data_IF_750414488127
#
_entry.id   IF_750414488127
#
_cell.length_a   1.000
_cell.length_b   1.000
_cell.length_c   1.000
_cell.angle_alpha   90.00
_cell.angle_beta   90.00
_cell.angle_gamma   90.00
#
_symmetry.space_group_name_H-M   'P 1'
#
loop_
_entity.id
_entity.type
_entity.pdbx_description
1 polymer ?
#
# COMPACT_ATOMS: atom_id res chain seq x y z
N UNK A 1 -4.51 5.88 -7.18
CA UNK A 1 -5.50 6.62 -6.34
C UNK A 1 -5.34 4.86 -5.57
N UNK A 2 -4.57 5.25 -4.22
CA UNK A 2 -5.15 3.84 -3.86
C UNK A 2 -5.91 4.16 -1.91
N UNK A 3 -6.17 3.02 -1.17
CA UNK A 3 -6.08 3.28 -0.08
C UNK A 3 -7.46 4.78 0.23
N UNK A 4 -8.49 4.30 -0.22
CA UNK A 4 -9.34 5.45 -0.04
C UNK A 4 -10.68 4.85 0.68
N UNK A 5 -10.72 5.40 1.96
CA UNK A 5 -11.76 5.24 2.95
C UNK A 5 -12.16 6.23 3.83
N UNK A 6 -13.25 6.49 4.67
CA UNK A 6 -13.71 7.40 5.35
C UNK A 6 -12.99 7.17 6.84
N UNK A 7 -12.55 7.72 7.41
CA UNK A 7 -12.37 7.67 8.87
C UNK A 7 -13.37 7.06 9.91
N UNK A 8 -12.85 7.13 10.76
CA UNK A 8 -14.26 7.40 12.25
C UNK A 8 -14.46 8.74 12.51
N UNK A 9 -13.82 9.43 12.34
CA UNK A 9 -13.79 11.07 12.42
C UNK A 9 -14.48 11.71 11.07
N UNK A 10 -14.98 11.08 10.52
CA UNK A 10 -15.69 11.52 8.76
C UNK A 10 -14.71 12.37 7.85
N UNK A 11 -13.91 12.47 7.97
CA UNK A 11 -12.43 13.06 7.03
C UNK A 11 -12.18 11.54 5.83
N UNK A 12 -11.75 11.86 4.78
CA UNK A 12 -11.49 10.76 3.87
C UNK A 12 -10.02 10.69 3.68
N UNK A 13 -9.40 9.66 3.76
CA UNK A 13 -7.98 9.20 4.04
C UNK A 13 -8.02 8.70 1.86
N UNK A 14 -7.31 9.58 1.14
CA UNK A 14 -6.56 9.74 0.25
C UNK A 14 -5.53 9.17 -0.11
N UNK A 15 -5.32 7.84 -0.76
CA UNK A 15 -3.67 7.41 -0.94
C UNK A 15 -3.41 7.39 -2.45
N UNK A 16 -2.20 7.68 -2.77
CA UNK A 16 -1.97 7.28 -4.36
C UNK A 16 -0.58 6.47 -4.22
N UNK A 17 -0.08 6.27 -5.28
CA UNK A 17 1.38 5.63 -5.38
C UNK A 17 2.38 6.91 -6.04
N UNK A 18 3.35 6.92 -5.27
CA UNK A 18 4.25 7.96 -5.25
C UNK A 18 5.79 7.46 -5.17
N UNK A 19 6.46 8.06 -5.76
CA UNK A 19 8.03 8.36 -5.61
C UNK A 19 8.53 10.10 -5.10
N UNK A 20 8.87 10.36 -4.41
CA UNK A 20 9.20 11.51 -3.88
C UNK A 20 10.67 12.12 -4.14
N UNK A 21 11.33 11.22 -4.62
CA UNK A 21 12.53 11.74 -5.23
C UNK A 21 12.82 11.24 -6.53
N UNK A 22 12.31 11.29 -7.17
CA UNK A 22 12.33 10.57 -8.52
C UNK A 22 10.58 11.26 -9.22
N UNK A 23 11.10 11.65 -10.72
CA UNK A 23 10.21 11.68 -12.05
C UNK A 23 9.22 10.34 -12.51
N UNK A 24 10.02 9.41 -12.25
CA UNK A 24 10.03 8.17 -13.03
C UNK A 24 9.65 7.17 -11.83
N UNK A 25 8.28 6.16 -12.28
CA UNK A 25 7.98 5.33 -11.66
C UNK A 25 9.42 4.19 -11.32
N UNK A 26 9.37 4.15 -9.76
CA UNK A 26 10.26 3.28 -8.83
C UNK A 26 10.08 3.58 -7.72
N UNK A 27 10.83 2.37 -7.29
CA UNK A 27 10.61 2.47 -5.65
C UNK A 27 9.15 3.08 -5.13
N UNK A 28 7.99 2.49 -5.49
CA UNK A 28 6.75 2.76 -5.69
C UNK A 28 5.90 2.64 -3.99
N UNK A 29 5.96 3.74 -3.31
CA UNK A 29 5.38 3.81 -2.08
C UNK A 29 4.00 4.43 -1.63
N UNK A 30 3.20 3.86 -0.76
CA UNK A 30 2.17 4.96 -0.53
C UNK A 30 2.19 6.67 -0.47
N UNK A 31 1.73 7.68 -0.34
CA UNK A 31 1.50 8.95 -0.18
C UNK A 31 0.59 9.06 0.54
N UNK A 32 0.20 10.16 0.81
CA UNK A 32 -1.84 10.43 1.49
C UNK A 32 -1.92 11.78 2.24
N UNK A 33 -3.23 12.00 1.77
CA UNK A 33 -3.44 13.16 2.13
C UNK A 33 -5.21 13.43 2.82
N UNK A 34 -5.52 13.92 3.76
CA UNK A 34 -7.12 13.67 4.20
C UNK A 34 -7.79 15.26 3.65
N UNK A 35 -9.01 14.43 3.33
CA UNK A 35 -9.98 15.80 2.78
C UNK A 35 -11.43 15.67 3.90
N UNK A 36 -12.14 16.41 3.41
CA UNK A 36 -14.08 16.47 4.46
C UNK A 36 -14.54 16.69 2.88
N UNK A 37 -14.12 17.29 2.28
CA UNK A 37 -15.15 17.89 0.59
C UNK A 37 -14.44 17.91 -0.31
N UNK A 38 -13.43 17.29 -0.68
CA UNK A 38 -12.86 16.60 -1.68
C UNK A 38 -12.21 17.39 -2.45
N UNK A 39 -12.19 18.85 -2.25
CA UNK A 39 -11.48 20.19 -2.62
C UNK A 39 -10.48 20.53 -2.17
N UNK A 40 -10.12 20.77 -0.82
CA UNK A 40 -9.10 20.47 -0.24
C UNK A 40 -8.56 19.55 0.24
N UNK A 41 -7.49 19.28 0.55
CA UNK A 41 -6.85 18.41 1.11
C UNK A 41 -5.61 18.77 1.78
N UNK A 42 -5.36 18.39 2.93
CA UNK A 42 -3.98 18.05 3.94
C UNK A 42 -3.43 16.90 4.08
N UNK A 43 -1.96 16.75 3.59
CA UNK A 43 -0.81 16.14 3.80
C UNK A 43 -1.11 15.38 5.03
N UNK A 44 -0.98 14.21 5.21
CA UNK A 44 -0.76 13.32 6.12
C UNK A 44 0.34 13.56 7.06
N UNK A 45 1.44 13.95 5.82
CA UNK A 45 2.97 14.45 6.62
C UNK A 45 3.11 15.23 6.16
N UNK A 46 4.65 15.94 5.64
CA UNK A 46 5.04 17.11 4.79
C UNK A 46 5.09 16.53 3.38
N UNK A 47 5.44 17.75 3.11
CA UNK A 47 5.82 17.78 1.44
C UNK A 47 7.43 17.00 1.37
N UNK A 48 8.04 17.15 2.28
CA UNK A 48 9.26 16.16 1.93
C UNK A 48 9.41 14.96 2.63
N UNK A 49 8.28 14.27 3.09
CA UNK A 49 8.07 12.75 3.47
C UNK A 49 6.68 12.23 3.25
N UNK A 50 6.37 12.46 2.42
CA UNK A 50 4.79 12.63 2.10
C UNK A 50 4.36 11.09 2.23
N UNK A 51 5.29 10.43 2.19
CA UNK A 51 5.01 8.33 2.57
C UNK A 51 4.67 8.00 4.09
N UNK A 52 3.74 7.31 3.23
CA UNK A 52 2.60 6.33 4.63
C UNK A 52 2.99 4.86 4.78
N UNK A 53 3.13 4.32 3.57
CA UNK A 53 3.45 3.21 3.10
C UNK A 53 5.12 2.89 2.20
N UNK A 54 5.99 2.72 3.32
CA UNK A 54 7.19 2.82 1.79
C UNK A 54 7.41 0.86 1.88
N UNK A 55 8.09 0.79 0.70
CA UNK A 55 8.95 -0.68 0.74
C UNK A 55 9.28 -0.43 1.87
N UNK A 56 9.52 -1.97 2.39
CA UNK A 56 10.46 -2.24 4.10
C UNK A 56 10.60 -3.69 4.39
N UNK A 57 9.87 -4.62 3.58
CA UNK A 57 9.84 -5.93 4.14
C UNK A 57 10.63 -6.36 2.72
N UNK A 58 11.32 -8.03 2.86
CA UNK A 58 11.29 -8.84 1.64
C UNK A 58 10.23 -8.65 0.54
N UNK A 59 8.92 -9.00 1.20
CA UNK A 59 7.95 -9.33 -0.14
C UNK A 59 7.34 -8.18 -0.34
N UNK A 60 7.72 -6.84 -0.44
CA UNK A 60 7.44 -5.90 -0.74
C UNK A 60 8.53 -4.97 -1.12
N UNK A 61 9.70 -5.08 -1.11
CA UNK A 61 10.88 -4.42 -1.44
C UNK A 61 10.94 -3.73 -2.87
N UNK A 62 10.32 -4.52 -3.69
CA UNK A 62 10.77 -3.36 -4.80
C UNK A 62 9.40 -2.70 -4.98
N UNK A 63 8.53 -2.48 -4.71
CA UNK A 63 7.12 -1.44 -4.24
C UNK A 63 6.05 -2.09 -3.45
N UNK A 64 5.11 -0.72 -2.81
CA UNK A 64 3.90 -1.00 -2.67
C UNK A 64 2.73 -0.51 -3.57
N UNK A 65 2.40 -1.81 -4.37
CA UNK A 65 1.37 -1.35 -5.03
C UNK A 65 0.35 -0.93 -4.81
N UNK A 66 -0.74 -0.68 -5.89
CA UNK A 66 -2.26 -0.17 -5.27
C UNK A 66 -2.70 -1.52 -4.08
N UNK A 67 -3.81 -0.61 -3.45
CA UNK A 67 -5.03 -1.55 -2.91
C UNK A 67 -6.03 -0.81 -2.02
N UNK A 68 -6.77 -1.48 -1.44
CA UNK A 68 -7.93 -1.18 -1.03
C UNK A 68 -8.36 -1.28 0.27
N UNK A 69 -9.00 -0.66 1.16
CA UNK A 69 -9.21 -0.36 2.74
C UNK A 69 -10.28 -1.09 3.18
N UNK A 70 -10.51 -1.90 4.24
CA UNK A 70 -11.37 -2.91 5.02
C UNK A 70 -11.74 -1.85 6.11
N UNK A 71 -12.33 -1.24 6.37
CA UNK A 71 -12.23 0.02 7.71
C UNK A 71 -12.70 -0.95 8.79
N UNK A 72 -13.10 -2.21 8.97
CA UNK A 72 -12.83 -3.39 9.73
C UNK A 72 -12.20 -4.13 9.49
N UNK A 73 -11.04 -4.28 9.80
CA UNK A 73 -9.83 -5.45 9.55
C UNK A 73 -9.22 -6.05 10.23
N UNK A 74 -7.92 -6.12 10.39
CA UNK A 74 -7.07 -6.45 11.03
C UNK A 74 -7.27 -5.67 12.64
N UNK A 75 -7.61 -7.09 13.95
CA UNK A 75 -7.38 -6.55 15.03
C UNK A 75 -8.55 -5.17 15.55
N UNK A 76 -9.69 -5.35 14.52
CA UNK A 76 -10.40 -4.28 14.37
C UNK A 76 -10.60 -3.06 13.57
N UNK A 77 -9.49 -2.40 13.07
CA UNK A 77 -9.12 -1.19 12.69
C UNK A 77 -8.61 -1.48 11.07
N UNK A 78 -8.56 -0.05 10.45
CA UNK A 78 -8.69 0.52 9.21
C UNK A 78 -7.66 -0.73 8.47
N UNK A 79 -8.00 -1.64 7.93
CA UNK A 79 -6.59 -2.76 6.89
C UNK A 79 -6.78 -2.59 5.44
N UNK A 80 -5.60 -2.09 5.20
CA UNK A 80 -5.36 -2.32 3.86
C UNK A 80 -4.92 -3.91 2.93
N UNK A 81 -5.27 -4.20 1.69
CA UNK A 81 -4.91 -5.00 1.63
C UNK A 81 -4.29 -4.45 0.29
N UNK A 82 -3.07 -4.45 -0.42
CA UNK A 82 -2.37 -4.19 -1.18
C UNK A 82 -1.26 -5.13 -1.68
N UNK A 83 -1.14 -4.74 -3.14
CA UNK A 83 -0.10 -5.90 -4.22
C UNK A 83 1.05 -5.48 -3.45
N UNK A 84 1.90 -6.09 -2.79
CA UNK A 84 3.42 -6.69 -2.23
C UNK A 84 4.44 -7.03 -3.05
N UNK A 85 5.28 -6.10 -3.76
CA UNK A 85 6.21 -6.68 -5.19
C UNK A 85 7.59 -7.41 -4.81
N UNK A 86 8.00 -8.39 -5.21
CA UNK A 86 9.24 -8.92 -4.87
C UNK A 86 9.85 -8.95 -5.96
N UNK A 87 11.46 -9.45 -6.53
CA UNK A 87 11.85 -9.41 -7.85
C UNK A 87 11.68 -9.90 -8.42
N UNK A 88 11.65 -9.85 -10.09
CA UNK A 88 11.61 -10.68 -11.04
C UNK A 88 11.20 -9.43 -12.55
N UNK A 89 10.81 -10.97 -13.43
CA UNK A 89 10.31 -10.11 -14.51
C UNK A 89 8.66 -9.61 -13.82
N UNK A 90 8.15 -8.55 -14.35
CA UNK A 90 6.98 -8.54 -14.05
C UNK A 90 6.14 -6.84 -15.07
N UNK A 91 5.36 -7.41 -15.91
CA UNK A 91 4.85 -6.66 -17.10
C UNK A 91 3.81 -7.75 -17.55
N UNK A 92 2.50 -7.31 -18.11
CA UNK A 92 2.09 -8.37 -19.09
C UNK A 92 2.74 -8.41 -20.48
N UNK A 93 3.96 -8.16 -20.54
CA UNK A 93 4.55 -8.44 -21.76
C UNK A 93 6.37 -8.53 -21.42
N UNK A 94 6.55 -8.84 -20.22
CA UNK A 94 8.19 -9.37 -19.91
C UNK A 94 8.40 -10.24 -20.58
N UNK A 95 9.54 -10.42 -21.30
CA UNK A 95 10.24 -11.38 -21.91
C UNK A 95 11.67 -11.71 -20.75
N UNK A 96 11.83 -12.41 -19.90
CA UNK A 96 10.99 -13.36 -19.48
C UNK A 96 9.44 -13.29 -19.12
N UNK A 97 8.70 -14.31 -19.19
CA UNK A 97 7.33 -14.09 -18.26
C UNK A 97 7.64 -13.90 -16.75
N UNK A 98 6.74 -12.97 -16.18
CA UNK A 98 6.37 -13.54 -14.70
C UNK A 98 6.44 -14.60 -14.16
N UNK A 99 6.68 -14.28 -13.18
CA UNK A 99 6.86 -16.05 -11.98
C UNK A 99 6.05 -15.68 -11.01
N UNK A 100 5.16 -16.45 -10.55
CA UNK A 100 4.34 -16.56 -9.08
C UNK A 100 5.25 -15.95 -8.11
N UNK A 101 4.57 -15.44 -7.28
CA UNK A 101 5.71 -14.76 -5.97
C UNK A 101 6.00 -13.65 -6.64
N UNK A 102 6.00 -12.70 -7.99
CA UNK A 102 6.54 -11.67 -8.08
C UNK A 102 5.74 -10.61 -7.10
N UNK A 103 4.40 -10.63 -7.93
CA UNK A 103 3.54 -9.86 -7.53
C UNK A 103 2.39 -11.11 -5.90
N UNK A 104 2.29 -10.41 -5.12
CA UNK A 104 1.48 -10.63 -3.91
C UNK A 104 0.73 -10.19 -3.10
N UNK A 105 -0.26 -10.50 -2.70
CA UNK A 105 -1.33 -9.79 -1.46
C UNK A 105 -1.17 -9.81 -0.16
N UNK A 106 -0.47 -8.57 0.42
CA UNK A 106 -0.09 -8.07 1.73
C UNK A 106 -1.29 -7.36 2.86
N UNK A 107 -1.31 -7.25 4.07
CA UNK A 107 -1.85 -6.40 4.65
C UNK A 107 -1.15 -5.45 5.62
N UNK A 108 -1.97 -4.53 5.93
CA UNK A 108 -1.28 -3.42 6.74
C UNK A 108 -2.31 -3.03 7.48
N UNK A 109 -2.13 -2.66 9.01
CA UNK A 109 -3.28 -1.63 9.06
C UNK A 109 -3.03 -0.57 9.96
N UNK A 110 -3.83 0.04 10.18
CA UNK A 110 -3.61 1.74 10.85
C UNK A 110 -4.12 2.14 12.41
N UNK A 111 -3.56 2.22 12.69
CA UNK A 111 -4.17 3.15 14.37
C UNK A 111 -4.24 4.37 14.86
N UNK A 112 -3.96 5.18 13.51
CA UNK A 112 -3.98 6.57 13.51
C UNK A 112 -4.71 7.30 12.62
N UNK A 113 -5.94 6.08 12.07
CA UNK A 113 -6.80 6.87 10.90
C UNK A 113 -6.00 6.87 9.63
N UNK A 114 -4.51 6.32 9.14
CA UNK A 114 -4.48 6.25 8.33
C UNK A 114 -2.80 6.89 8.36
N UNK A 115 -2.58 7.88 9.48
CA UNK A 115 -1.16 8.11 9.15
C UNK A 115 0.02 7.34 9.01
N UNK A 116 0.12 6.44 9.91
CA UNK A 116 0.64 5.23 9.70
C UNK A 116 0.14 3.80 9.82
N UNK A 117 1.09 2.91 8.98
CA UNK A 117 0.46 1.44 8.53
C UNK A 117 1.52 0.98 9.27
N UNK A 118 1.10 -0.45 9.84
CA UNK A 118 1.36 -1.49 10.56
C UNK A 118 1.49 -2.79 9.60
N UNK A 119 2.28 -3.44 8.95
CA UNK A 119 2.17 -4.39 8.04
C UNK A 119 2.50 -5.76 9.12
N UNK A 120 1.99 -6.76 8.64
CA UNK A 120 1.85 -8.10 9.15
C UNK A 120 3.17 -8.62 9.60
N UNK A 121 3.84 -9.41 9.71
CA UNK A 121 5.12 -10.05 10.10
C UNK A 121 5.34 -10.85 8.84
N UNK A 122 6.40 -10.92 7.97
CA UNK A 122 6.93 -12.14 6.85
C UNK A 122 6.37 -13.48 7.79
N UNK A 123 6.15 -14.39 6.91
CA UNK A 123 6.01 -15.26 7.41
C UNK A 123 4.73 -16.33 6.81
N UNK A 124 4.53 -17.85 7.29
CA UNK A 124 3.31 -18.54 7.05
C UNK A 124 2.01 -18.37 7.48
N UNK A 125 2.14 -17.37 8.80
CA UNK A 125 0.71 -16.66 9.46
C UNK A 125 0.71 -14.83 9.44
N UNK A 126 1.51 -14.66 8.71
CA UNK A 126 1.25 -13.34 8.03
C UNK A 126 1.79 -13.23 6.53
N UNK A 127 1.94 -11.92 6.46
CA UNK A 127 2.13 -11.66 4.88
C UNK A 127 3.45 -12.50 4.36
N UNK A 128 3.13 -12.54 2.95
CA UNK A 128 2.20 -11.74 1.84
C UNK A 128 1.07 -13.25 2.15
N UNK A 129 -0.65 -12.71 2.64
CA UNK A 129 -1.81 -13.15 2.75
C UNK A 129 -2.27 -13.95 1.14
N UNK A 130 -1.95 -13.09 0.47
CA UNK A 130 -2.55 -14.20 -1.00
C UNK A 130 -1.23 -14.14 -1.65
N UNK A 131 -0.45 -15.50 -2.43
CA UNK A 131 0.50 -15.31 -3.22
C UNK A 131 0.65 -16.39 -4.40
N UNK A 132 -0.28 -17.26 -4.27
CA UNK A 132 -0.72 -18.48 -5.10
C UNK A 132 -1.67 -18.07 -6.23
N UNK A 133 -1.22 -17.98 -7.63
CA UNK A 133 -1.84 -17.95 -8.75
C UNK A 133 -3.24 -18.45 -8.90
N UNK A 134 -4.14 -17.75 -9.25
CA UNK A 134 -5.73 -18.84 -9.31
C UNK A 134 -5.42 -19.55 -10.48
N UNK A 135 -5.95 -21.12 -10.33
CA UNK A 135 -6.41 -22.02 -10.74
C UNK A 135 -7.21 -21.31 -12.24
#
# INVERSE_FOLDING_TARGET
PMAVFETKNGTFHIGYQCNPNSLVWSNISQCSASTTDFVHFNDYHSWKNPVTIAPSQLYDIRGVFDGTVFKNGWGGHPTIIYTSVFTGPLSARSDPPEIEGVETQSLAYTLDEGSTWIKLNFGAHGNPVIYKWPE
#
